data_IF_940927207845
#
_entry.id   IF_940927207845
#
_cell.length_a   1.000
_cell.length_b   1.000
_cell.length_c   1.000
_cell.angle_alpha   90.00
_cell.angle_beta   90.00
_cell.angle_gamma   90.00
#
_symmetry.space_group_name_H-M   'P 1'
#
loop_
_entity.id
_entity.type
_entity.pdbx_description
1 polymer ?
#
# COMPACT_ATOMS: atom_id res chain seq x y z
N UNK A 1 -60.73 -58.84 28.92
CA UNK A 1 -61.19 -58.06 29.94
C UNK A 1 -59.88 -57.81 30.95
N UNK A 2 -59.97 -56.40 31.53
CA UNK A 2 -58.67 -55.76 32.27
C UNK A 2 -57.22 -55.68 31.97
N UNK A 3 -57.30 -54.39 30.83
CA UNK A 3 -56.06 -53.47 31.86
C UNK A 3 -54.74 -53.21 32.63
N UNK A 4 -54.17 -53.38 32.07
CA UNK A 4 -53.24 -51.70 32.78
C UNK A 4 -51.96 -51.28 32.26
N UNK A 5 -51.29 -49.86 32.18
CA UNK A 5 -50.71 -49.18 31.85
C UNK A 5 -49.60 -49.30 32.85
N UNK A 6 -48.63 -48.94 31.96
CA UNK A 6 -47.03 -48.23 32.66
C UNK A 6 -46.16 -47.85 32.06
N UNK A 7 -45.55 -47.03 31.12
CA UNK A 7 -45.75 -45.81 31.49
C UNK A 7 -43.84 -45.71 31.91
N UNK A 8 -42.95 -45.32 30.71
CA UNK A 8 -41.39 -44.98 31.59
C UNK A 8 -40.95 -44.53 29.94
N UNK A 9 -40.60 -42.72 30.87
CA UNK A 9 -40.09 -41.83 30.02
C UNK A 9 -38.54 -42.26 30.01
N UNK A 10 -37.81 -41.93 28.53
CA UNK A 10 -36.61 -41.85 28.47
C UNK A 10 -36.03 -41.04 27.23
N UNK A 11 -36.04 -39.65 27.96
CA UNK A 11 -34.60 -39.41 27.86
C UNK A 11 -33.71 -39.00 26.75
N UNK A 12 -34.03 -37.58 25.82
CA UNK A 12 -33.23 -37.36 24.67
C UNK A 12 -31.91 -37.39 25.14
N UNK A 13 -30.71 -37.96 24.00
CA UNK A 13 -29.89 -37.35 24.08
C UNK A 13 -29.17 -36.73 22.78
N UNK A 14 -29.25 -35.72 22.29
CA UNK A 14 -28.88 -34.73 21.20
C UNK A 14 -27.61 -34.51 21.59
N UNK A 15 -26.97 -35.33 20.60
CA UNK A 15 -24.93 -35.20 20.71
C UNK A 15 -24.96 -33.76 19.78
N UNK A 16 -25.21 -32.91 20.40
CA UNK A 16 -24.19 -31.29 19.85
C UNK A 16 -22.92 -31.58 19.42
N UNK A 17 -22.69 -32.13 18.02
CA UNK A 17 -21.12 -31.66 17.44
C UNK A 17 -20.99 -29.90 17.66
N UNK A 18 -20.17 -30.13 17.92
CA UNK A 18 -19.66 -28.35 18.22
C UNK A 18 -18.38 -28.56 17.03
N UNK A 19 -18.76 -28.37 15.56
CA UNK A 19 -18.06 -28.17 14.84
C UNK A 19 -16.85 -26.95 15.72
N UNK A 20 -15.89 -27.10 16.71
CA UNK A 20 -14.67 -25.97 16.67
C UNK A 20 -14.43 -26.14 15.44
N UNK A 21 -14.67 -25.55 14.23
CA UNK A 21 -13.96 -24.78 12.90
C UNK A 21 -12.76 -24.16 13.22
N UNK A 22 -11.39 -24.71 13.42
CA UNK A 22 -10.41 -23.82 13.56
C UNK A 22 -9.90 -23.84 12.02
N UNK A 23 -10.60 -21.92 11.80
CA UNK A 23 -10.41 -21.43 10.97
C UNK A 23 -8.93 -21.15 10.42
N UNK A 24 -7.98 -22.20 9.69
CA UNK A 24 -7.12 -21.76 9.48
C UNK A 24 -7.16 -20.38 8.87
N UNK A 25 -6.52 -19.23 10.04
CA UNK A 25 -6.42 -17.80 9.11
C UNK A 25 -5.47 -18.09 7.91
N UNK A 26 -5.73 -17.98 6.52
CA UNK A 26 -5.33 -17.81 5.61
C UNK A 26 -4.85 -16.72 5.62
N UNK A 27 -3.43 -16.55 5.21
CA UNK A 27 -3.18 -15.04 5.31
C UNK A 27 -3.34 -14.58 4.53
N UNK A 28 -3.85 -12.87 4.69
CA UNK A 28 -4.28 -11.94 4.64
C UNK A 28 -3.71 -11.30 2.77
N UNK A 29 -4.23 -11.61 1.87
CA UNK A 29 -3.54 -10.95 0.47
C UNK A 29 -2.49 -9.74 0.92
N UNK A 30 -1.24 -9.92 0.56
CA UNK A 30 -0.18 -8.46 0.91
C UNK A 30 -0.33 -7.70 -0.57
N UNK A 31 -0.28 -6.43 0.05
CA UNK A 31 0.01 -5.54 -1.11
C UNK A 31 1.08 -5.30 -1.30
N UNK A 32 1.48 -5.95 -2.59
CA UNK A 32 3.29 -5.75 -2.73
C UNK A 32 3.51 -5.50 -4.27
N UNK A 33 3.92 -4.00 -4.29
CA UNK A 33 4.22 -3.30 -5.54
C UNK A 33 5.77 -2.94 -5.83
N UNK A 34 6.29 -3.28 -6.98
CA UNK A 34 7.46 -2.74 -7.58
C UNK A 34 7.50 -1.50 -8.92
N UNK A 35 8.18 -0.72 -8.25
CA UNK A 35 7.97 0.14 -9.10
C UNK A 35 9.57 1.06 -9.88
N UNK A 36 9.78 0.81 -11.49
CA UNK A 36 10.77 1.14 -12.39
C UNK A 36 10.77 2.58 -12.11
N UNK A 37 12.38 3.29 -12.13
CA UNK A 37 12.27 4.32 -12.17
C UNK A 37 12.67 5.15 -13.46
N UNK A 38 12.77 6.16 -14.17
CA UNK A 38 12.18 6.82 -15.44
C UNK A 38 12.85 6.11 -16.37
N UNK A 39 14.33 5.50 -16.37
CA UNK A 39 14.61 4.61 -17.18
C UNK A 39 14.31 2.83 -17.52
N UNK A 40 13.67 2.49 -16.57
CA UNK A 40 13.51 1.04 -16.65
C UNK A 40 12.27 0.74 -17.45
N UNK A 41 12.61 0.12 -18.56
CA UNK A 41 11.56 -0.85 -19.39
C UNK A 41 11.26 -1.84 -19.15
N UNK A 42 11.68 -2.53 -17.90
CA UNK A 42 10.86 -3.37 -18.11
C UNK A 42 9.80 -3.85 -16.57
N UNK A 43 9.81 -2.87 -15.85
CA UNK A 43 9.08 -2.46 -14.72
C UNK A 43 8.07 -1.24 -14.81
N UNK A 44 7.09 -1.03 -14.69
CA UNK A 44 6.34 0.21 -14.48
C UNK A 44 6.57 1.07 -13.20
N UNK A 45 6.36 2.44 -14.07
CA UNK A 45 7.05 3.33 -12.83
C UNK A 45 5.64 4.01 -11.84
N UNK A 46 4.39 4.04 -12.48
CA UNK A 46 3.40 4.65 -11.78
C UNK A 46 2.29 3.86 -10.96
N UNK A 47 1.62 3.64 -9.92
CA UNK A 47 1.44 3.44 -9.38
C UNK A 47 -0.67 3.92 -9.01
N UNK A 48 -1.26 3.16 -9.59
CA UNK A 48 -3.05 3.59 -8.82
C UNK A 48 -3.26 2.69 -6.99
N UNK A 49 -3.37 3.72 -6.35
CA UNK A 49 -3.25 2.98 -5.35
C UNK A 49 -5.06 2.01 -5.00
N UNK A 50 -6.02 2.73 -5.72
CA UNK A 50 -6.93 1.91 -5.09
C UNK A 50 -7.40 1.11 -6.33
N UNK A 51 -7.44 0.95 -7.62
CA UNK A 51 -7.03 0.17 -8.33
C UNK A 51 -5.31 -1.00 -7.81
N UNK A 52 -4.97 -1.06 -7.05
CA UNK A 52 -3.61 -1.52 -6.84
C UNK A 52 -3.15 -2.35 -8.16
N UNK A 53 -2.89 -0.95 -8.90
CA UNK A 53 -2.31 -1.74 -10.11
C UNK A 53 -0.80 -0.33 -10.89
N UNK A 54 -0.09 -1.07 -11.14
CA UNK A 54 1.34 -0.49 -11.89
C UNK A 54 1.02 0.04 -13.11
N UNK A 55 1.15 1.03 -13.80
CA UNK A 55 1.08 1.21 -14.63
C UNK A 55 2.48 1.99 -15.48
N UNK A 56 2.71 1.44 -16.94
CA UNK A 56 4.03 2.33 -17.82
C UNK A 56 3.16 4.03 -17.39
N UNK A 57 4.57 4.01 -18.06
CA UNK A 57 4.23 6.18 -18.22
C UNK A 57 3.47 6.15 -19.34
N UNK A 58 3.18 5.70 -20.41
CA UNK A 58 2.06 5.95 -21.75
C UNK A 58 0.87 5.30 -21.32
N UNK A 59 1.10 4.24 -20.45
CA UNK A 59 -0.49 4.07 -19.80
C UNK A 59 -1.07 4.97 -18.41
N UNK A 60 -0.08 5.13 -18.07
CA UNK A 60 -0.31 6.44 -16.92
C UNK A 60 -0.67 7.75 -17.47
N UNK A 61 -0.29 8.50 -18.99
CA UNK A 61 -0.93 9.33 -19.23
C UNK A 61 -2.22 9.27 -19.65
N UNK A 62 -2.42 8.46 -19.94
CA UNK A 62 -3.98 8.18 -20.57
C UNK A 62 -5.05 7.63 -19.20
N UNK A 63 -4.82 7.88 -17.85
CA UNK A 63 -5.28 7.75 -16.78
C UNK A 63 -4.74 8.29 -15.72
N UNK A 64 -4.35 9.48 -15.74
CA UNK A 64 -3.74 10.80 -14.96
C UNK A 64 -4.20 10.69 -13.75
N UNK A 65 -5.98 10.51 -13.82
CA UNK A 65 -6.09 10.92 -12.39
C UNK A 65 -6.69 10.08 -11.29
N UNK A 66 -6.24 8.80 -12.38
CA UNK A 66 -5.78 7.59 -11.41
C UNK A 66 -4.62 7.04 -10.80
N UNK A 67 -3.54 7.88 -10.91
CA UNK A 67 -2.30 7.84 -10.33
C UNK A 67 -2.04 8.50 -9.05
N UNK A 68 -1.44 7.72 -8.32
CA UNK A 68 -1.17 8.45 -6.88
C UNK A 68 0.69 8.62 -6.73
N UNK A 69 0.92 7.78 -6.72
CA UNK A 69 2.53 7.36 -6.83
C UNK A 69 3.47 7.01 -8.33
N UNK A 70 4.13 7.71 -7.82
CA UNK A 70 5.55 6.89 -9.26
C UNK A 70 6.95 6.94 -8.41
N UNK A 71 7.49 6.28 -9.17
CA UNK A 71 8.85 5.59 -8.65
C UNK A 71 10.24 6.83 -10.05
N UNK A 72 11.15 7.23 -9.09
CA UNK A 72 12.06 8.11 -9.58
C UNK A 72 13.82 7.78 -9.26
N UNK A 73 14.62 8.77 -10.10
CA UNK A 73 15.68 8.81 -9.78
C UNK A 73 16.94 9.51 -9.67
N UNK A 74 17.32 10.38 -9.01
CA UNK A 74 18.21 11.35 -9.47
C UNK A 74 18.85 11.06 -8.27
N UNK A 75 20.48 11.70 -8.76
CA UNK A 75 22.08 11.07 -8.43
C UNK A 75 22.36 12.52 -6.97
N UNK A 76 22.38 11.80 -5.62
CA UNK A 76 23.17 12.40 -5.18
C UNK A 76 21.97 13.99 -4.46
N UNK A 77 20.63 13.65 -5.08
CA UNK A 77 19.77 14.84 -4.11
C UNK A 77 18.41 13.91 -3.84
N UNK A 78 18.27 13.13 -4.76
CA UNK A 78 16.40 12.01 -4.06
C UNK A 78 17.19 10.51 -4.02
N UNK A 79 18.16 10.29 -4.44
CA UNK A 79 18.39 8.78 -5.20
C UNK A 79 16.83 7.85 -5.67
N UNK A 80 17.04 6.81 -5.47
CA UNK A 80 15.62 6.34 -5.65
C UNK A 80 14.06 6.75 -4.56
N UNK A 81 13.27 7.50 -5.11
CA UNK A 81 12.60 8.14 -4.47
C UNK A 81 10.94 7.96 -5.00
N UNK A 82 10.05 8.05 -3.69
CA UNK A 82 8.65 8.01 -4.57
C UNK A 82 7.76 9.34 -4.04
N UNK A 83 7.04 9.52 -5.25
CA UNK A 83 6.51 10.91 -5.49
C UNK A 83 5.14 10.77 -5.79
N UNK A 84 3.85 11.81 -5.79
CA UNK A 84 2.63 11.84 -6.65
C UNK A 84 3.03 13.12 -7.78
N UNK A 85 2.30 12.91 -8.74
CA UNK A 85 2.07 13.71 -9.96
C UNK A 85 2.32 15.09 -10.04
N UNK A 86 1.49 15.66 -8.45
CA UNK A 86 1.47 16.91 -8.21
C UNK A 86 2.17 17.32 -7.29
N UNK A 87 3.48 16.68 -7.13
CA UNK A 87 4.83 17.72 -6.38
C UNK A 87 5.61 18.49 -6.95
N UNK A 88 5.39 18.74 -7.75
CA UNK A 88 6.69 19.10 -8.83
C UNK A 88 8.27 19.03 -9.11
N UNK A 89 8.23 17.46 -9.28
CA UNK A 89 8.70 16.84 -9.66
C UNK A 89 9.51 16.94 -11.15
N UNK A 90 10.21 18.08 -11.66
CA UNK A 90 9.92 18.44 -13.54
C UNK A 90 11.25 17.76 -14.19
N UNK A 91 11.35 17.60 -14.89
CA UNK A 91 12.70 17.89 -15.92
C UNK A 91 13.75 16.18 -15.56
N UNK A 92 13.36 15.30 -14.70
CA UNK A 92 13.28 13.71 -14.68
C UNK A 92 12.72 12.74 -15.35
N UNK A 93 11.44 12.99 -15.77
CA UNK A 93 11.27 12.12 -17.12
C UNK A 93 10.78 12.80 -18.16
N UNK A 94 11.28 12.11 -19.42
CA UNK A 94 11.37 12.77 -21.02
C UNK A 94 10.32 12.16 -21.67
N UNK A 95 9.57 13.11 -23.12
CA UNK A 95 8.81 12.91 -23.71
C UNK A 95 7.44 13.87 -23.69
N UNK A 96 6.36 13.25 -24.28
CA UNK A 96 5.11 14.31 -23.81
C UNK A 96 4.68 13.19 -23.24
N UNK A 97 4.70 12.21 -22.89
CA UNK A 97 3.91 11.48 -21.40
C UNK A 97 4.43 11.57 -20.32
N UNK A 98 5.52 12.55 -19.85
CA UNK A 98 5.98 12.87 -18.81
C UNK A 98 5.34 13.36 -17.64
N UNK A 99 5.12 13.55 -16.17
CA UNK A 99 4.13 13.51 -15.39
C UNK A 99 4.09 15.18 -15.69
N UNK A 100 5.36 15.80 -15.84
CA UNK A 100 5.34 17.54 -15.68
C UNK A 100 4.38 18.17 -16.82
N UNK A 101 3.96 17.01 -17.44
CA UNK A 101 2.69 17.69 -19.05
C UNK A 101 1.76 17.06 -18.30
N UNK A 102 1.22 16.95 -17.64
CA UNK A 102 0.12 16.37 -17.01
C UNK A 102 -1.36 17.35 -17.06
N UNK A 103 -2.23 17.18 -17.14
CA UNK A 103 -3.38 18.09 -17.13
C UNK A 103 -4.01 18.29 -15.73
N UNK A 104 -4.28 16.54 -14.90
CA UNK A 104 -4.41 16.16 -13.80
C UNK A 104 -2.71 15.58 -13.11
N UNK A 105 -2.60 16.06 -11.81
CA UNK A 105 -1.47 16.16 -11.18
C UNK A 105 -1.95 15.75 -9.88
N UNK A 106 -2.60 14.44 -9.35
CA UNK A 106 -2.66 14.08 -8.10
C UNK A 106 -1.86 14.43 -6.88
N UNK A 107 -1.86 15.10 -6.05
CA UNK A 107 -1.25 15.08 -4.94
C UNK A 107 -0.81 13.66 -3.63
N UNK A 108 0.04 13.20 -3.63
CA UNK A 108 0.52 12.24 -2.33
C UNK A 108 1.43 12.70 -1.78
N UNK A 109 1.11 12.71 -0.22
CA UNK A 109 2.03 13.28 1.07
C UNK A 109 2.65 11.89 1.24
N UNK A 110 3.92 11.90 1.99
CA UNK A 110 4.70 10.94 2.78
C UNK A 110 5.13 12.21 3.69
N UNK A 111 4.89 10.89 5.06
CA UNK A 111 5.47 11.23 6.43
C UNK A 111 6.17 9.88 6.90
N UNK A 112 7.87 10.31 8.00
CA UNK A 112 7.61 9.24 8.75
C UNK A 112 6.44 9.03 9.48
N UNK A 113 5.90 7.98 10.47
CA UNK A 113 5.06 7.47 10.97
C UNK A 113 5.05 8.44 12.38
N UNK A 114 3.97 8.96 13.09
CA UNK A 114 3.73 9.69 14.32
C UNK A 114 4.70 9.34 15.66
N UNK A 115 4.68 7.72 15.13
CA UNK A 115 5.85 6.97 16.34
C UNK A 115 7.00 6.20 15.73
N UNK A 116 8.01 5.51 16.35
CA UNK A 116 8.89 4.76 15.58
C UNK A 116 8.21 3.30 15.53
N UNK A 117 8.21 2.84 14.42
CA UNK A 117 7.30 1.88 14.23
C UNK A 117 8.44 0.72 13.63
N UNK A 118 8.66 -0.58 14.12
CA UNK A 118 9.33 -1.54 13.44
C UNK A 118 8.68 -2.14 12.24
N UNK A 119 9.80 -2.95 11.60
CA UNK A 119 9.29 -4.25 10.66
C UNK A 119 8.25 -4.92 10.94
N UNK A 120 8.42 -5.46 12.74
CA UNK A 120 7.27 -6.10 13.15
C UNK A 120 6.15 -5.55 13.68
N UNK A 121 6.50 -4.30 13.84
CA UNK A 121 4.89 -3.41 14.19
C UNK A 121 4.31 -3.49 12.89
N UNK A 122 5.01 -3.09 11.99
CA UNK A 122 4.05 -2.60 10.49
C UNK A 122 3.94 -4.42 9.88
N UNK A 123 4.42 -5.39 10.30
CA UNK A 123 3.63 -6.96 9.66
C UNK A 123 2.81 -7.43 10.94
N UNK A 124 2.58 -6.33 12.40
CA UNK A 124 1.32 -6.74 12.89
C UNK A 124 -0.02 -5.95 12.31
N UNK A 125 0.33 -5.28 11.76
CA UNK A 125 -1.11 -4.48 10.94
C UNK A 125 -1.33 -5.10 9.68
N UNK A 126 -2.90 -4.85 9.75
CA UNK A 126 -3.82 -5.77 8.36
C UNK A 126 -4.28 -4.26 7.54
N UNK A 127 -4.36 -4.67 6.36
CA UNK A 127 -4.90 -4.33 5.73
C UNK A 127 -6.45 -3.58 6.12
N UNK A 128 -6.93 -2.73 5.85
CA UNK A 128 -8.14 -2.04 6.71
C UNK A 128 -7.99 -1.18 8.19
N UNK A 129 -6.79 -1.58 8.75
CA UNK A 129 -6.70 -1.24 9.93
C UNK A 129 -6.50 0.21 10.21
N UNK A 130 -7.54 0.93 10.84
CA UNK A 130 -7.75 2.21 11.14
C UNK A 130 -7.17 3.12 11.75
N UNK A 131 -6.06 2.42 12.63
CA UNK A 131 -4.94 2.87 13.40
C UNK A 131 -3.90 3.31 12.15
N UNK A 132 -3.90 3.07 10.82
CA UNK A 132 -3.14 2.98 10.31
C UNK A 132 -3.13 4.81 9.65
N UNK A 133 -4.33 5.64 9.79
CA UNK A 133 -4.63 6.93 9.84
C UNK A 133 -4.06 7.42 10.84
N UNK A 134 -3.52 7.20 12.03
CA UNK A 134 -2.87 7.94 12.95
C UNK A 134 -1.91 7.80 12.59
N UNK A 135 -0.83 7.25 12.45
CA UNK A 135 0.63 7.14 11.95
C UNK A 135 0.95 8.43 10.74
N UNK A 136 0.15 8.79 10.24
CA UNK A 136 0.24 10.03 9.63
C UNK A 136 0.62 11.22 9.81
N UNK A 137 1.35 12.08 10.11
CA UNK A 137 2.05 13.32 10.57
C UNK A 137 1.39 14.36 9.48
N UNK A 138 0.08 14.19 10.41
CA UNK A 138 -0.69 15.55 9.34
C UNK A 138 0.03 17.28 9.43
N UNK A 139 0.90 17.55 10.68
CA UNK A 139 1.56 18.83 11.15
C UNK A 139 2.73 18.63 10.39
N UNK A 140 3.21 18.04 9.78
CA UNK A 140 4.87 17.97 8.70
C UNK A 140 4.27 18.96 7.81
N UNK A 141 4.86 20.08 7.66
CA UNK A 141 4.74 20.67 6.96
C UNK A 141 6.04 21.45 6.16
N UNK A 142 7.11 20.47 5.73
CA UNK A 142 8.40 20.66 5.10
C UNK A 142 8.77 19.09 4.93
N UNK A 143 9.50 18.75 3.63
CA UNK A 143 10.02 17.73 3.30
C UNK A 143 8.85 16.69 2.88
N UNK A 144 7.13 16.53 3.04
CA UNK A 144 6.48 15.67 2.74
C UNK A 144 6.08 15.43 1.40
N UNK A 145 6.27 15.60 0.34
CA UNK A 145 6.30 15.72 -0.92
C UNK A 145 6.92 14.51 -1.56
N UNK A 146 7.83 14.08 -1.29
CA UNK A 146 8.15 12.58 -1.61
C UNK A 146 8.63 12.25 -0.63
N UNK A 147 8.87 10.48 -0.65
CA UNK A 147 9.99 9.94 0.21
C UNK A 147 11.27 9.34 -0.79
N UNK A 148 12.28 10.04 -0.11
CA UNK A 148 13.64 9.87 -0.96
C UNK A 148 14.54 9.16 -0.18
N UNK A 149 15.70 8.55 -0.61
CA UNK A 149 16.65 7.91 -0.41
C UNK A 149 16.54 6.58 0.38
N UNK A 150 15.53 5.53 -0.37
CA UNK A 150 14.85 4.95 -0.10
C UNK A 150 15.62 3.38 0.24
N UNK A 151 15.60 2.60 1.43
CA UNK A 151 16.67 2.02 1.70
C UNK A 151 15.29 0.35 2.50
N UNK A 152 16.08 -0.48 2.21
CA UNK A 152 15.25 -1.70 2.67
C UNK A 152 14.49 -1.45 4.31
N UNK A 153 13.34 -2.15 4.32
CA UNK A 153 12.73 -2.04 5.98
C UNK A 153 12.61 -0.28 6.42
N UNK A 154 12.85 1.07 5.58
CA UNK A 154 11.87 2.25 5.63
C UNK A 154 10.53 2.19 5.45
N UNK A 155 10.19 2.47 6.74
CA UNK A 155 8.83 2.69 6.77
C UNK A 155 8.23 4.33 6.07
N UNK A 156 6.91 3.97 6.09
CA UNK A 156 6.44 5.47 5.68
C UNK A 156 5.12 5.80 5.43
N UNK A 157 4.33 6.68 5.83
CA UNK A 157 2.83 6.54 5.30
C UNK A 157 2.62 7.19 4.62
N UNK A 158 1.79 7.61 3.63
CA UNK A 158 1.24 8.61 2.49
C UNK A 158 -0.42 8.97 2.69
N UNK A 159 -0.14 9.84 2.63
CA UNK A 159 -1.92 10.50 2.29
C UNK A 159 -2.39 10.72 0.60
N UNK A 160 -2.77 10.28 0.08
CA UNK A 160 -3.34 10.42 -1.34
C UNK A 160 -4.48 11.46 -1.67
N UNK A 161 -4.57 12.11 -2.90
CA UNK A 161 -5.06 13.30 -3.17
C UNK A 161 -6.78 12.88 -2.70
N UNK A 162 -7.28 11.68 -2.94
CA UNK A 162 -8.44 11.12 -2.75
C UNK A 162 -8.59 11.02 -1.06
N UNK A 163 -7.87 11.42 -0.30
CA UNK A 163 -7.70 10.94 1.33
C UNK A 163 -7.80 9.82 1.60
N UNK A 164 -6.94 9.05 0.72
CA UNK A 164 -6.64 7.31 0.90
C UNK A 164 -5.48 7.19 1.75
N UNK A 165 -5.24 7.25 3.61
CA UNK A 165 -4.06 6.68 4.25
C UNK A 165 -4.00 5.85 3.99
N UNK A 166 -2.57 5.34 4.07
CA UNK A 166 -2.01 4.24 3.52
C UNK A 166 -0.24 4.48 4.58
N UNK A 167 0.01 2.84 4.67
CA UNK A 167 1.68 2.74 5.39
C UNK A 167 2.23 2.06 4.45
N UNK A 168 3.51 2.27 4.07
CA UNK A 168 4.47 1.72 3.12
C UNK A 168 5.15 0.46 4.11
N UNK A 169 6.35 -0.18 3.53
CA UNK A 169 7.64 -0.84 4.32
C UNK A 169 8.57 -0.96 3.03
N UNK A 170 9.90 -0.57 2.58
CA UNK A 170 10.60 -1.23 1.54
C UNK A 170 10.89 -2.41 1.52
N UNK A 171 10.88 -3.44 0.51
CA UNK A 171 11.25 -4.59 0.57
C UNK A 171 12.89 -4.62 -0.03
N UNK A 172 12.83 -4.10 -0.97
CA UNK A 172 13.74 -3.65 -2.04
C UNK A 172 14.03 -2.68 -2.72
N UNK A 173 15.31 -2.16 -3.16
CA UNK A 173 15.99 -1.19 -3.83
C UNK A 173 16.82 -1.45 -4.73
N UNK A 174 17.06 -0.96 -6.03
CA UNK A 174 18.04 -0.84 -6.81
C UNK A 174 18.03 0.87 -7.53
N UNK A 175 19.69 1.23 -7.12
CA UNK A 175 19.55 2.27 -7.38
C UNK A 175 19.62 3.00 -8.81
N UNK A 176 19.60 3.79 -9.63
CA UNK A 176 19.81 3.98 -10.79
C UNK A 176 18.41 4.59 -11.75
N UNK A 177 18.98 5.01 -12.61
CA UNK A 177 17.90 5.93 -13.75
C UNK A 177 16.76 4.30 -14.14
N UNK A 178 17.69 2.89 -14.33
CA UNK A 178 16.97 1.82 -14.77
C UNK A 178 16.42 1.30 -13.50
N UNK A 179 16.97 1.48 -12.31
CA UNK A 179 16.47 1.16 -10.96
C UNK A 179 15.25 0.70 -10.46
N UNK A 180 14.90 0.29 -9.29
CA UNK A 180 13.70 0.09 -9.17
C UNK A 180 13.54 0.68 -7.44
N UNK A 181 12.38 0.51 -6.46
CA UNK A 181 11.95 0.55 -4.98
C UNK A 181 10.75 -0.75 -5.32
N UNK A 182 10.61 -2.02 -4.49
CA UNK A 182 10.03 -2.66 -3.81
C UNK A 182 9.04 -2.32 -2.64
N UNK A 183 7.79 -2.70 -2.32
CA UNK A 183 7.83 -2.31 -1.58
C UNK A 183 5.96 -2.96 -1.22
N UNK A 184 5.83 -3.16 0.51
CA UNK A 184 4.19 -3.51 0.92
C UNK A 184 3.97 -2.34 0.98
N UNK A 185 2.72 -2.21 0.81
CA UNK A 185 1.81 -1.23 1.46
C UNK A 185 0.70 -2.10 2.04
N UNK A 186 -0.38 -1.00 3.26
CA UNK A 186 -1.17 -1.57 3.76
C UNK A 186 -2.28 -0.06 3.99
N UNK A 187 -3.71 0.13 3.62
CA UNK A 187 -4.21 1.14 3.63
C UNK A 187 -5.32 1.11 4.83
N UNK A 188 -5.97 1.95 5.19
CA UNK A 188 -6.77 2.45 6.16
C UNK A 188 -8.51 2.14 5.62
#
# INVERSE_FOLDING_TARGET
MKTKFLGIAAISFLLAFCFTGCKKDDPEPKNIVKLGAQANTSVGGFLSVSEKKVYTMQEAFQNQEKIDIFCFYEEGVNNIAIAGPGTGIDGIFTGDAAPQNWDVKNLTRFTKPTVDLTVADFDALKDGDAIIETYFNAEQTSGYKKAKDLKINDIYTFKTEGNIFGIIKVTAVQQGETGFVEFEYKLK
#
